data_IF_882576817603
#
_entry.id   IF_882576817603
#
_cell.length_a   1.000
_cell.length_b   1.000
_cell.length_c   1.000
_cell.angle_alpha   90.00
_cell.angle_beta   90.00
_cell.angle_gamma   90.00
#
_symmetry.space_group_name_H-M   'P 1'
#
loop_
_entity.id
_entity.type
_entity.pdbx_description
1 polymer ?
#
# COMPACT_ATOMS: atom_id res chain seq x y z
N UNK A 1 31.27 -36.26 16.10
CA UNK A 1 29.60 -35.88 16.13
C UNK A 1 29.65 -34.69 15.67
N UNK A 2 30.36 -33.48 15.65
CA UNK A 2 30.30 -31.98 15.45
C UNK A 2 29.75 -32.13 14.24
N UNK A 3 29.86 -32.84 12.61
CA UNK A 3 29.29 -32.61 11.69
C UNK A 3 27.94 -33.39 11.45
N UNK A 4 27.71 -34.34 12.51
CA UNK A 4 26.22 -34.71 12.54
C UNK A 4 25.33 -33.93 12.87
N UNK A 5 25.94 -33.03 14.01
CA UNK A 5 25.46 -31.67 14.48
C UNK A 5 25.08 -30.35 13.81
N UNK A 6 25.69 -30.19 12.64
CA UNK A 6 25.53 -29.62 11.08
C UNK A 6 26.45 -28.70 11.15
N UNK A 7 27.51 -28.51 11.87
CA UNK A 7 28.78 -28.15 11.80
C UNK A 7 29.45 -28.58 10.44
N UNK A 8 29.99 -27.01 9.66
CA UNK A 8 30.14 -26.97 8.60
C UNK A 8 31.52 -27.22 8.17
N UNK A 9 32.09 -26.61 9.09
CA UNK A 9 33.63 -26.15 9.80
C UNK A 9 33.99 -26.79 11.07
N UNK A 10 35.39 -27.53 10.91
CA UNK A 10 35.34 -27.99 12.52
C UNK A 10 36.68 -27.91 12.77
N UNK A 11 37.93 -27.11 13.32
CA UNK A 11 39.18 -26.92 13.57
C UNK A 11 39.83 -27.96 14.47
N UNK A 12 40.78 -28.59 14.13
CA UNK A 12 41.25 -29.90 15.82
C UNK A 12 42.27 -29.10 16.35
N UNK A 13 42.18 -29.18 17.42
CA UNK A 13 43.63 -29.54 18.16
C UNK A 13 44.86 -29.87 17.93
N UNK A 14 46.22 -30.04 18.04
CA UNK A 14 46.78 -28.18 18.56
C UNK A 14 45.98 -27.70 16.67
N UNK A 15 45.66 -26.34 16.89
CA UNK A 15 45.42 -25.46 15.69
C UNK A 15 46.60 -25.21 15.11
N UNK A 16 46.37 -25.65 13.81
CA UNK A 16 46.41 -25.69 12.46
C UNK A 16 46.46 -24.53 11.56
N UNK A 17 47.37 -23.90 11.55
CA UNK A 17 47.56 -22.38 10.79
C UNK A 17 46.41 -22.66 9.24
N UNK A 18 47.41 -23.57 8.68
CA UNK A 18 46.99 -23.48 7.35
C UNK A 18 45.53 -23.92 7.24
N UNK A 19 44.50 -25.09 8.34
CA UNK A 19 43.51 -24.72 8.26
C UNK A 19 42.61 -24.00 8.78
N UNK A 20 42.93 -22.95 9.57
CA UNK A 20 42.59 -21.81 9.80
C UNK A 20 42.17 -21.20 8.47
N UNK A 21 43.45 -21.13 7.26
CA UNK A 21 43.16 -20.15 6.35
C UNK A 21 42.01 -20.29 5.65
N UNK A 22 42.25 -21.91 5.48
CA UNK A 22 41.10 -22.49 4.41
C UNK A 22 39.69 -22.54 4.68
N UNK A 23 39.61 -22.62 6.12
CA UNK A 23 38.40 -22.51 6.77
C UNK A 23 37.47 -20.64 6.60
N UNK A 24 38.57 -20.12 6.94
CA UNK A 24 38.06 -18.55 6.68
C UNK A 24 37.51 -18.20 5.34
N UNK A 25 38.71 -18.39 4.21
CA UNK A 25 38.39 -18.74 3.08
C UNK A 25 37.13 -19.06 2.60
N UNK A 26 36.92 -20.40 2.63
CA UNK A 26 35.69 -20.97 2.30
C UNK A 26 34.50 -19.92 3.02
N UNK A 27 34.38 -19.74 4.59
CA UNK A 27 33.31 -18.91 4.79
C UNK A 27 33.15 -17.66 3.83
N UNK A 28 34.49 -16.32 3.68
CA UNK A 28 33.78 -16.01 3.04
C UNK A 28 33.36 -15.86 1.61
N UNK A 29 33.94 -17.02 0.91
CA UNK A 29 33.46 -17.88 -0.25
C UNK A 29 31.79 -17.70 -0.17
N UNK A 30 31.35 -18.40 0.90
CA UNK A 30 30.07 -18.49 1.33
C UNK A 30 29.31 -17.19 1.46
N UNK A 31 29.72 -16.57 2.07
CA UNK A 31 29.09 -15.33 2.70
C UNK A 31 29.17 -14.62 1.04
N UNK A 32 29.96 -14.30 0.53
CA UNK A 32 29.85 -13.62 -1.22
C UNK A 32 28.69 -14.03 -1.96
N UNK A 33 28.68 -15.66 -1.73
CA UNK A 33 27.93 -16.51 -3.17
C UNK A 33 26.24 -16.49 -2.05
N UNK A 34 26.33 -16.32 -0.99
CA UNK A 34 24.83 -16.05 -0.33
C UNK A 34 24.30 -14.46 -0.87
N UNK A 35 24.76 -13.55 -0.59
CA UNK A 35 24.44 -11.98 -1.44
C UNK A 35 24.70 -11.91 -2.31
N UNK A 36 25.39 -12.70 -3.35
CA UNK A 36 25.19 -12.87 -5.22
C UNK A 36 23.58 -13.07 -4.87
N UNK A 37 23.62 -14.42 -4.74
CA UNK A 37 22.26 -15.28 -4.45
C UNK A 37 20.96 -14.55 -4.66
N UNK A 38 21.57 -13.49 -3.42
CA UNK A 38 20.20 -12.90 -2.73
C UNK A 38 19.83 -11.73 -3.46
N UNK A 39 20.90 -10.78 -4.42
CA UNK A 39 20.46 -9.97 -5.49
C UNK A 39 20.03 -10.79 -6.54
N UNK A 40 20.82 -11.90 -7.14
CA UNK A 40 20.27 -12.62 -8.06
C UNK A 40 18.32 -12.84 -7.74
N UNK A 41 17.99 -13.20 -6.66
CA UNK A 41 16.70 -13.51 -6.44
C UNK A 41 15.55 -11.83 -6.51
N UNK A 42 16.30 -11.20 -5.69
CA UNK A 42 15.87 -9.53 -6.08
C UNK A 42 15.89 -9.31 -7.40
N UNK A 43 16.27 -9.81 -8.31
CA UNK A 43 16.18 -9.13 -9.67
C UNK A 43 15.48 -10.16 -10.10
N UNK A 44 15.44 -11.27 -10.07
CA UNK A 44 14.73 -11.66 -10.70
C UNK A 44 13.22 -11.76 -10.40
N UNK A 45 12.31 -11.91 -9.04
CA UNK A 45 11.39 -11.36 -8.41
C UNK A 45 11.17 -9.78 -9.05
N UNK A 46 11.72 -9.04 -9.91
CA UNK A 46 11.95 -7.47 -10.32
C UNK A 46 10.61 -8.43 -11.74
N UNK A 47 10.83 -9.80 -12.15
CA UNK A 47 10.47 -10.16 -13.75
C UNK A 47 9.93 -10.92 -13.41
N UNK A 48 9.13 -11.54 -12.42
CA UNK A 48 8.17 -12.58 -12.08
C UNK A 48 6.91 -11.36 -11.47
N UNK A 49 5.84 -11.34 -11.76
CA UNK A 49 4.52 -11.21 -11.15
C UNK A 49 4.27 -11.91 -9.75
N UNK A 50 4.86 -11.49 -8.51
CA UNK A 50 4.73 -12.18 -7.92
C UNK A 50 3.36 -12.73 -7.09
N UNK A 51 3.06 -13.92 -7.00
CA UNK A 51 2.14 -13.79 -6.47
C UNK A 51 2.43 -14.22 -4.78
N UNK A 52 2.44 -12.97 -4.21
CA UNK A 52 2.45 -12.56 -2.56
C UNK A 52 1.40 -13.23 -1.48
N UNK A 53 1.96 -13.48 -0.03
CA UNK A 53 1.37 -14.27 0.95
C UNK A 53 0.40 -13.83 1.26
N UNK A 54 -0.53 -13.81 1.96
CA UNK A 54 -1.99 -13.61 2.12
C UNK A 54 -2.57 -12.27 3.01
N UNK A 55 -1.14 -11.95 3.40
CA UNK A 55 -1.40 -10.31 3.85
C UNK A 55 -1.04 -9.19 3.10
N UNK A 56 -0.46 -9.32 2.01
CA UNK A 56 -0.58 -8.92 0.95
C UNK A 56 -1.77 -8.59 0.43
N UNK A 57 -2.48 -9.45 0.02
CA UNK A 57 -3.80 -9.44 -0.92
C UNK A 57 -4.71 -8.18 -0.75
N UNK A 58 -4.77 -8.01 0.30
CA UNK A 58 -5.87 -7.06 1.22
C UNK A 58 -5.29 -5.56 1.06
N UNK A 59 -3.57 -5.30 0.51
CA UNK A 59 -3.04 -4.54 0.30
C UNK A 59 -3.21 -4.30 -1.52
N UNK A 60 -3.48 -5.20 -2.01
CA UNK A 60 -3.89 -5.02 -3.82
C UNK A 60 -4.91 -4.56 -4.26
N UNK A 61 -5.98 -4.60 -3.01
CA UNK A 61 -6.94 -4.30 -3.89
C UNK A 61 -8.09 -2.89 -3.28
N UNK A 62 -7.06 -2.50 -2.63
CA UNK A 62 -7.49 -1.09 -1.92
C UNK A 62 -6.35 -0.46 -2.48
N UNK A 63 -5.17 -0.28 -3.48
CA UNK A 63 -4.39 0.00 -4.17
C UNK A 63 -4.95 -0.20 -5.15
N UNK A 64 -5.42 -1.38 -6.21
CA UNK A 64 -6.11 -1.44 -7.57
C UNK A 64 -7.17 -0.17 -7.29
N UNK A 65 -8.10 -0.19 -6.57
CA UNK A 65 -9.10 0.37 -6.39
C UNK A 65 -8.35 2.45 -6.67
N UNK A 66 -7.83 2.60 -5.79
CA UNK A 66 -6.61 3.86 -6.11
C UNK A 66 -6.73 4.33 -7.37
N UNK A 67 -5.69 3.11 -7.75
CA UNK A 67 -5.15 3.15 -9.12
C UNK A 67 -6.11 3.77 -10.29
N UNK A 68 -7.52 2.58 -10.32
CA UNK A 68 -8.51 2.48 -11.08
C UNK A 68 -9.23 4.31 -10.92
N UNK A 69 -9.00 4.74 -9.61
CA UNK A 69 -9.72 6.29 -9.78
C UNK A 69 -8.21 7.54 -9.78
N UNK A 70 -7.59 6.83 -10.48
CA UNK A 70 -5.93 7.91 -10.91
C UNK A 70 -5.52 8.64 -10.10
N UNK A 71 -5.28 7.95 -8.61
CA UNK A 71 -4.59 8.51 -7.37
C UNK A 71 -3.65 8.15 -7.06
N UNK A 72 -3.18 7.74 -8.03
CA UNK A 72 -2.19 6.94 -7.59
C UNK A 72 -0.59 7.86 -7.42
N UNK A 73 -0.54 9.16 -7.93
CA UNK A 73 0.23 10.49 -8.02
C UNK A 73 0.21 10.98 -6.50
N UNK A 74 -0.98 11.31 -6.15
CA UNK A 74 -1.24 11.74 -4.89
C UNK A 74 -0.50 11.48 -3.51
N UNK A 75 0.39 12.80 -3.37
CA UNK A 75 0.45 12.62 -1.63
C UNK A 75 -0.18 12.09 -0.41
N UNK A 76 -1.38 12.15 -0.66
CA UNK A 76 -2.29 11.37 0.37
C UNK A 76 -2.74 9.89 -0.07
N UNK A 77 -1.94 9.62 -1.28
CA UNK A 77 -2.83 8.01 -1.29
C UNK A 77 -2.08 7.19 -0.29
N UNK A 78 -0.69 7.44 -0.06
CA UNK A 78 0.45 6.59 0.83
C UNK A 78 -0.65 6.90 2.30
N UNK A 79 -1.13 7.99 2.85
CA UNK A 79 -1.80 7.98 4.10
C UNK A 79 -2.98 7.20 4.22
N UNK A 80 -4.25 7.45 3.14
CA UNK A 80 -4.75 6.57 2.71
C UNK A 80 -4.87 4.92 3.23
N UNK A 81 -3.68 4.26 2.03
CA UNK A 81 -3.22 3.14 2.27
C UNK A 81 -2.87 2.86 3.85
N UNK A 82 -2.07 3.73 4.71
CA UNK A 82 -1.99 3.33 5.85
C UNK A 82 -2.88 3.09 7.34
N UNK A 83 -3.48 3.93 6.80
CA UNK A 83 -5.08 3.71 7.88
C UNK A 83 -5.93 3.49 7.11
N UNK A 84 -6.05 2.64 6.16
CA UNK A 84 -6.77 1.13 5.92
C UNK A 84 -6.41 0.33 5.95
N UNK A 85 -4.83 0.11 6.56
CA UNK A 85 -3.86 -1.09 6.87
C UNK A 85 -4.39 -0.95 8.95
N UNK A 86 -4.29 0.05 9.24
CA UNK A 86 -5.53 0.77 10.50
C UNK A 86 -6.57 0.12 11.00
N UNK A 87 -6.98 0.28 9.95
CA UNK A 87 -8.95 -0.08 10.04
C UNK A 87 -8.90 -1.59 10.22
N UNK A 88 -8.63 -2.14 9.72
CA UNK A 88 -8.51 -3.57 9.27
C UNK A 88 -7.89 -4.19 10.77
N UNK A 89 -6.89 -3.60 11.23
CA UNK A 89 -6.28 -4.05 12.80
C UNK A 89 -7.25 -3.99 13.15
N UNK A 90 -7.43 -2.79 13.72
CA UNK A 90 -8.54 -2.62 14.77
C UNK A 90 -10.02 -3.05 14.76
N UNK A 91 -10.30 -4.11 13.21
CA UNK A 91 -12.20 -4.01 12.75
C UNK A 91 -12.61 -3.21 13.05
N UNK A 92 -12.82 -1.78 13.23
CA UNK A 92 -12.90 -0.39 12.96
C UNK A 92 -13.24 0.38 12.13
N UNK A 93 -14.31 1.08 12.44
CA UNK A 93 -14.85 2.41 11.03
C UNK A 93 -13.27 3.59 11.38
N UNK A 94 -13.23 4.29 10.15
CA UNK A 94 -12.60 5.49 10.44
C UNK A 94 -12.57 6.64 11.76
N UNK A 95 -14.10 6.52 12.21
CA UNK A 95 -14.48 7.25 13.07
C UNK A 95 -14.25 7.08 14.49
N UNK A 96 -13.98 5.98 14.92
CA UNK A 96 -13.82 5.06 15.93
C UNK A 96 -12.53 4.63 16.59
N UNK A 97 -11.71 5.36 14.92
CA UNK A 97 -10.22 4.72 15.47
C UNK A 97 -9.33 5.63 16.01
N UNK A 98 -8.83 5.66 16.98
CA UNK A 98 -7.66 6.85 17.85
C UNK A 98 -6.49 6.67 16.95
N UNK A 99 -6.53 7.64 16.03
CA UNK A 99 -5.27 7.30 14.88
C UNK A 99 -3.85 8.31 15.40
N UNK A 100 -4.47 9.39 16.15
CA UNK A 100 -2.83 9.64 17.10
C UNK A 100 -2.20 8.79 18.18
N UNK A 101 -3.16 8.29 19.04
CA UNK A 101 -2.44 7.32 19.85
C UNK A 101 -1.86 5.78 19.00
N UNK A 102 -2.71 5.47 17.57
CA UNK A 102 -2.02 4.50 17.03
C UNK A 102 -0.86 4.96 15.75
N UNK A 103 -0.66 6.33 15.45
CA UNK A 103 -0.14 6.30 14.64
C UNK A 103 1.42 7.79 15.43
N UNK A 104 0.98 7.43 16.92
CA UNK A 104 2.08 8.59 17.71
C UNK A 104 2.07 9.75 16.83
N UNK A 105 1.42 10.32 17.10
CA UNK A 105 1.21 11.69 16.09
C UNK A 105 0.08 12.72 16.84
N UNK A 106 0.84 13.82 16.70
CA UNK A 106 -0.30 15.15 17.37
C UNK A 106 -1.68 15.29 16.67
N UNK A 107 -2.12 15.80 17.09
CA UNK A 107 -3.49 16.71 16.53
C UNK A 107 -2.94 17.38 15.51
N UNK A 108 -2.06 17.76 15.55
CA UNK A 108 -2.00 18.77 14.42
C UNK A 108 -1.68 18.40 12.81
N UNK A 109 -0.51 17.30 13.52
CA UNK A 109 -0.34 16.09 12.54
C UNK A 109 -1.07 15.40 11.53
N UNK A 110 -2.19 14.97 12.79
CA UNK A 110 -3.28 14.13 11.83
C UNK A 110 -3.96 15.81 10.84
N UNK A 111 -4.27 16.71 11.30
CA UNK A 111 -4.76 17.74 10.63
C UNK A 111 -4.48 18.31 9.47
N UNK A 112 -3.12 17.79 9.27
CA UNK A 112 -2.18 17.67 7.91
C UNK A 112 -2.42 16.40 7.09
N UNK A 113 -2.18 15.37 7.45
CA UNK A 113 -2.54 13.84 7.04
C UNK A 113 -4.01 14.08 6.48
N UNK A 114 -5.23 14.37 7.04
CA UNK A 114 -6.30 14.70 6.71
C UNK A 114 -6.49 15.49 5.94
N UNK A 115 -5.42 16.88 5.90
CA UNK A 115 -5.79 17.90 4.45
C UNK A 115 -5.08 17.01 3.45
N UNK A 116 -4.04 16.39 3.35
CA UNK A 116 -3.73 15.41 2.04
C UNK A 116 -4.25 14.57 1.65
N UNK A 117 -5.49 13.39 2.24
CA UNK A 117 -6.07 12.92 2.15
C UNK A 117 -7.42 13.26 1.01
N UNK A 118 -7.91 14.60 1.62
CA UNK A 118 -8.50 15.42 1.32
C UNK A 118 -8.52 15.80 -0.39
N UNK A 119 -7.39 16.09 -0.40
CA UNK A 119 -7.05 17.02 -2.19
C UNK A 119 -6.76 15.53 -2.75
N UNK A 120 -6.05 14.57 -2.17
CA UNK A 120 -6.10 13.22 -2.81
C UNK A 120 -7.65 12.70 -3.53
N UNK A 121 -8.70 12.55 -2.36
CA UNK A 121 -10.30 11.95 -2.59
C UNK A 121 -10.69 12.72 -3.71
N UNK A 122 -10.26 14.40 -3.73
CA UNK A 122 -10.98 15.42 -4.32
C UNK A 122 -10.51 14.97 -6.09
N UNK A 123 -9.12 15.10 -6.05
CA UNK A 123 -8.85 14.14 -7.61
C UNK A 123 -9.15 12.92 -7.86
N UNK A 124 -9.43 12.45 -7.34
CA UNK A 124 -10.12 10.74 -7.17
C UNK A 124 -11.73 11.33 -7.93
N UNK A 125 -12.52 12.19 -7.17
CA UNK A 125 -13.40 12.27 -7.10
C UNK A 125 -13.38 13.14 -8.82
N UNK A 126 -13.03 13.92 -8.98
CA UNK A 126 -12.84 14.83 -10.39
C UNK A 126 -12.14 14.18 -11.61
N UNK A 127 -11.56 12.84 -11.20
CA UNK A 127 -11.08 11.83 -12.33
C UNK A 127 -12.10 11.21 -12.75
N UNK A 128 -13.29 10.71 -11.42
CA UNK A 128 -14.24 9.98 -11.61
C UNK A 128 -15.52 10.48 -12.65
N UNK A 129 -15.29 11.52 -12.40
CA UNK A 129 -16.92 12.38 -12.71
C UNK A 129 -16.61 12.89 -13.87
N UNK A 130 -15.14 13.07 -14.68
CA UNK A 130 -15.08 13.20 -16.48
C UNK A 130 -14.94 12.16 -17.01
N UNK A 131 -14.60 11.20 -16.46
CA UNK A 131 -15.03 9.13 -16.95
C UNK A 131 -16.11 9.28 -17.17
N UNK A 132 -16.93 9.37 -15.91
CA UNK A 132 -18.87 9.00 -15.87
C UNK A 132 -19.29 10.04 -17.19
N UNK A 133 -18.73 11.59 -17.56
CA UNK A 133 -19.46 11.97 -18.51
C UNK A 133 -19.07 11.69 -19.85
N UNK A 134 -18.15 10.81 -19.65
CA UNK A 134 -17.19 10.71 -21.19
C UNK A 134 -17.97 9.04 -21.66
N UNK A 135 -18.42 8.41 -20.76
CA UNK A 135 -19.10 7.25 -20.13
C UNK A 135 -19.98 6.97 -19.37
N UNK A 136 -21.38 7.67 -19.25
CA UNK A 136 -22.19 7.60 -18.10
C UNK A 136 -23.23 5.77 -18.11
N UNK A 137 -22.69 4.88 -19.23
CA UNK A 137 -23.25 3.83 -18.74
C UNK A 137 -21.61 2.77 -18.51
N UNK A 138 -21.32 3.02 -17.57
CA UNK A 138 -20.04 2.38 -17.07
C UNK A 138 -20.93 1.81 -15.26
N UNK A 139 -21.07 0.83 -15.60
CA UNK A 139 -22.25 0.75 -14.06
C UNK A 139 -20.70 0.35 -13.12
N UNK A 140 -19.76 -0.41 -13.64
CA UNK A 140 -18.81 -0.76 -12.15
C UNK A 140 -18.07 0.34 -12.02
N UNK A 141 -17.40 1.34 -12.73
CA UNK A 141 -17.28 2.74 -12.49
C UNK A 141 -18.34 3.62 -11.65
N UNK A 142 -20.03 3.57 -12.30
CA UNK A 142 -20.98 4.59 -11.06
C UNK A 142 -21.12 3.45 -9.33
N UNK A 143 -21.13 2.29 -9.64
CA UNK A 143 -20.73 1.34 -7.95
C UNK A 143 -20.07 1.99 -7.51
N UNK A 144 -18.69 1.92 -7.58
CA UNK A 144 -17.58 1.96 -7.47
C UNK A 144 -17.24 3.87 -6.74
N UNK A 145 -18.04 4.43 -7.34
CA UNK A 145 -18.10 6.03 -7.18
C UNK A 145 -19.17 6.31 -6.45
N UNK A 146 -20.48 6.04 -6.27
CA UNK A 146 -21.37 5.46 -5.11
C UNK A 146 -21.22 4.97 -3.59
N UNK A 147 -20.53 4.15 -4.17
CA UNK A 147 -19.64 3.53 -2.87
C UNK A 147 -18.62 4.55 -2.32
N UNK A 148 -17.78 5.07 -2.65
CA UNK A 148 -16.97 5.80 -2.12
C UNK A 148 -17.10 7.36 -2.02
N UNK A 149 -17.63 8.02 -2.86
CA UNK A 149 -18.18 9.33 -2.88
C UNK A 149 -19.81 9.47 -2.20
N UNK A 150 -20.60 8.77 -2.99
CA UNK A 150 -21.73 8.82 -3.46
C UNK A 150 -22.55 9.90 -4.40
N UNK A 151 -23.66 9.16 -4.55
CA UNK A 151 -24.44 9.83 -5.88
C UNK A 151 -24.44 11.23 -6.34
N UNK A 152 -24.75 12.19 -4.71
CA UNK A 152 -25.17 13.32 -4.68
C UNK A 152 -23.29 14.09 -5.52
N UNK A 153 -22.46 13.56 -4.38
CA UNK A 153 -20.91 13.76 -4.85
C UNK A 153 -20.57 14.11 -6.56
N UNK A 154 -20.86 12.99 -7.11
CA UNK A 154 -20.07 12.42 -8.05
C UNK A 154 -21.63 13.48 -9.50
N UNK A 155 -22.75 13.14 -8.98
CA UNK A 155 -23.34 13.89 -9.97
C UNK A 155 -23.18 15.79 -9.78
N UNK A 156 -22.67 16.32 -8.45
CA UNK A 156 -22.40 17.71 -8.52
C UNK A 156 -21.04 17.86 -9.07
N UNK A 157 -20.05 17.13 -8.77
CA UNK A 157 -18.81 17.14 -9.46
C UNK A 157 -19.31 17.04 -11.31
N UNK A 158 -19.81 16.08 -11.88
CA UNK A 158 -20.22 16.21 -13.23
C UNK A 158 -20.36 17.41 -13.67
N UNK A 159 -21.42 17.81 -12.94
CA UNK A 159 -22.39 19.05 -13.16
C UNK A 159 -21.30 20.75 -13.60
N UNK A 160 -20.15 20.53 -12.09
CA UNK A 160 -19.48 21.25 -12.07
C UNK A 160 -18.42 21.33 -13.08
N UNK A 161 -18.24 20.00 -13.76
CA UNK A 161 -17.31 20.04 -15.07
C UNK A 161 -17.85 20.39 -16.06
N UNK A 162 -19.16 20.00 -16.27
CA UNK A 162 -19.68 20.48 -17.32
C UNK A 162 -20.24 21.95 -17.34
N UNK A 163 -19.36 23.06 -16.35
CA UNK A 163 -19.76 24.17 -16.34
C UNK A 163 -21.58 24.88 -15.85
N UNK A 164 -22.41 23.52 -15.53
CA UNK A 164 -23.71 23.58 -15.42
C UNK A 164 -24.28 24.39 -13.73
N UNK A 165 -23.06 24.07 -12.82
CA UNK A 165 -23.00 24.10 -11.61
C UNK A 165 -21.27 25.00 -11.03
N UNK A 166 -21.70 25.90 -10.52
CA UNK A 166 -20.85 26.72 -9.92
C UNK A 166 -19.92 25.85 -8.34
N UNK A 167 -20.19 25.45 -8.34
CA UNK A 167 -19.39 24.45 -7.42
C UNK A 167 -19.54 22.57 -7.39
N UNK A 168 -18.37 22.12 -7.08
CA UNK A 168 -18.22 20.92 -7.42
C UNK A 168 -19.02 19.66 -5.96
N UNK A 169 -18.59 18.24 -6.14
CA UNK A 169 -18.97 17.45 -5.09
C UNK A 169 -18.38 17.52 -3.83
N UNK A 170 -18.85 17.66 -2.76
CA UNK A 170 -18.21 17.02 -1.54
C UNK A 170 -17.90 16.29 -0.88
N UNK A 171 -16.52 15.88 -0.56
CA UNK A 171 -16.00 15.22 -0.56
C UNK A 171 -16.06 14.60 1.39
N UNK A 172 -16.15 13.17 1.53
CA UNK A 172 -15.46 13.05 3.05
C UNK A 172 -14.61 12.01 2.93
N UNK A 173 -13.80 12.12 4.18
CA UNK A 173 -12.85 11.37 4.28
C UNK A 173 -13.30 9.59 4.95
N UNK A 174 -14.40 9.63 5.78
CA UNK A 174 -14.74 8.89 6.79
C UNK A 174 -15.57 7.90 5.13
N UNK A 175 -16.63 9.02 4.83
CA UNK A 175 -17.20 7.64 3.62
C UNK A 175 -16.74 6.75 2.65
N UNK A 176 -15.49 7.50 2.50
CA UNK A 176 -14.66 6.95 1.24
C UNK A 176 -13.18 6.07 1.99
N UNK A 177 -13.04 6.59 3.22
CA UNK A 177 -12.25 5.43 3.75
C UNK A 177 -12.82 3.88 3.87
N UNK A 178 -14.14 4.27 4.66
CA UNK A 178 -15.33 3.39 5.24
C UNK A 178 -15.39 2.21 4.04
N UNK A 179 -15.62 2.90 2.87
CA UNK A 179 -16.16 2.34 1.27
C UNK A 179 -15.06 1.63 0.89
N UNK A 180 -13.28 1.90 0.60
CA UNK A 180 -12.71 1.00 0.72
C UNK A 180 -12.56 0.04 1.33
N UNK A 181 -12.41 -0.06 2.65
CA UNK A 181 -12.59 -1.22 3.01
C UNK A 181 -13.80 -2.52 3.41
N UNK A 182 -14.88 -2.01 3.20
CA UNK A 182 -15.95 -2.60 2.48
C UNK A 182 -16.30 -3.36 1.13
N UNK A 183 -15.18 -2.99 0.37
CA UNK A 183 -14.82 -3.26 -1.07
C UNK A 183 -13.78 -4.84 -1.17
N UNK A 184 -13.12 -4.81 0.23
CA UNK A 184 -12.53 -6.20 0.07
C UNK A 184 -12.55 -7.33 0.93
#
# INVERSE_FOLDING_TARGET
EAYKAGIEFFINKPINLIEVKTVLKNVRQSLQMATQLSDISKMVNNFTPQSQPKSAEAHHQATATLNYLGMTSEKGTSDILKIISLMKVQKENYRNIDLEQLMGISEHERRIIDQRIRRAIKVGLANIANRLIDNPYDEQLSDISNLLFGYESVHSEMLYQQGKRSSGGRISIQKFLDGLVSKE
#
